data_IF_044683538245
#
_entry.id   IF_044683538245
#
_cell.length_a   1.000
_cell.length_b   1.000
_cell.length_c   1.000
_cell.angle_alpha   90.00
_cell.angle_beta   90.00
_cell.angle_gamma   90.00
#
_symmetry.space_group_name_H-M   'P 1'
#
loop_
_entity.id
_entity.type
_entity.pdbx_description
1 polymer ?
#
# COMPACT_ATOMS: atom_id res chain seq x y z
N UNK A 1 33.64 5.03 2.59
CA UNK A 1 31.83 4.89 3.21
C UNK A 1 31.28 5.63 4.57
N UNK A 2 30.31 6.65 4.56
CA UNK A 2 29.98 6.46 6.12
C UNK A 2 29.12 5.51 6.64
N UNK A 3 29.20 4.53 7.87
CA UNK A 3 28.04 4.02 8.17
C UNK A 3 27.21 3.99 7.78
N UNK A 4 26.49 5.02 7.49
CA UNK A 4 24.99 5.66 7.62
C UNK A 4 24.27 5.18 5.76
N UNK A 5 25.37 5.33 5.02
CA UNK A 5 25.21 5.14 3.61
C UNK A 5 25.33 3.80 3.68
N UNK A 6 26.08 2.91 4.13
CA UNK A 6 26.49 1.04 3.96
C UNK A 6 24.78 0.78 4.70
N UNK A 7 24.45 1.39 5.95
CA UNK A 7 23.15 0.95 6.35
C UNK A 7 21.47 1.32 5.86
N UNK A 8 21.93 1.88 4.99
CA UNK A 8 20.75 2.75 4.06
C UNK A 8 21.00 1.33 2.70
N UNK A 9 22.03 1.40 2.23
CA UNK A 9 21.75 0.32 0.58
C UNK A 9 21.73 -0.75 1.26
N UNK A 10 21.94 -1.43 2.63
CA UNK A 10 21.68 -3.12 3.12
C UNK A 10 20.86 -3.31 2.95
N UNK A 11 19.54 -2.04 3.71
CA UNK A 11 18.48 -2.58 3.82
C UNK A 11 17.24 -2.17 2.44
N UNK A 12 17.61 -1.48 1.78
CA UNK A 12 17.51 -1.71 0.44
C UNK A 12 17.49 -3.05 -0.35
N UNK A 13 18.87 -3.28 -0.22
CA UNK A 13 19.02 -4.56 -1.13
C UNK A 13 18.62 -5.31 -0.48
N UNK A 14 18.47 -5.85 0.80
CA UNK A 14 17.93 -6.82 1.71
C UNK A 14 16.31 -6.98 1.34
N UNK A 15 15.61 -5.54 1.57
CA UNK A 15 14.47 -5.71 0.99
C UNK A 15 13.81 -6.56 -0.72
N UNK A 16 14.99 -6.19 -0.90
CA UNK A 16 14.88 -6.48 -2.77
C UNK A 16 14.43 -7.72 -2.93
N UNK A 17 14.78 -8.78 -2.08
CA UNK A 17 15.35 -10.12 -2.18
C UNK A 17 13.79 -10.20 -1.33
N UNK A 18 13.04 -9.84 -0.46
CA UNK A 18 11.60 -10.41 -0.08
C UNK A 18 11.04 -10.27 -1.48
N UNK A 19 10.23 -11.36 -2.29
CA UNK A 19 9.81 -11.57 -3.49
C UNK A 19 8.17 -10.67 -3.57
N UNK A 20 7.71 -10.53 -2.14
CA UNK A 20 6.64 -10.27 -1.84
C UNK A 20 6.09 -9.11 -1.51
N UNK A 21 7.43 -8.17 -1.55
CA UNK A 21 7.28 -6.83 -0.62
C UNK A 21 7.70 -5.95 -1.97
N UNK A 22 6.73 -5.54 -2.33
CA UNK A 22 7.03 -4.24 -3.15
C UNK A 22 7.51 -3.14 -3.37
N UNK A 23 8.05 -2.06 -4.16
CA UNK A 23 8.56 -0.64 -4.05
C UNK A 23 7.19 0.06 -4.41
N UNK A 24 6.47 0.86 -3.52
CA UNK A 24 5.40 1.95 -3.95
C UNK A 24 6.29 3.38 -4.03
N UNK A 25 6.12 3.79 -5.12
CA UNK A 25 6.55 4.83 -6.52
C UNK A 25 5.47 5.85 -5.89
N UNK A 26 5.57 6.59 -5.23
CA UNK A 26 5.21 7.84 -4.71
C UNK A 26 5.61 9.29 -5.85
N UNK A 27 5.15 9.05 -7.16
CA UNK A 27 4.83 10.03 -7.85
C UNK A 27 6.27 11.07 -8.50
N UNK A 28 7.52 11.18 -7.27
CA UNK A 28 8.76 12.12 -7.55
C UNK A 28 9.28 11.39 -7.25
N UNK A 29 10.46 11.90 -8.13
CA UNK A 29 12.04 10.99 -7.92
C UNK A 29 12.59 11.37 -6.76
N UNK A 30 12.50 12.13 -5.94
CA UNK A 30 13.22 12.28 -4.46
C UNK A 30 12.65 12.23 -3.39
N UNK A 31 11.37 11.35 -3.42
CA UNK A 31 10.45 10.73 -2.39
C UNK A 31 11.52 9.02 -2.24
N UNK A 32 11.46 9.25 -0.73
CA UNK A 32 11.62 7.43 -0.11
C UNK A 32 10.62 6.75 -0.91
N UNK A 33 11.28 5.52 -1.80
CA UNK A 33 10.35 4.75 -1.86
C UNK A 33 9.82 3.74 -0.58
N UNK A 34 8.35 3.92 -0.47
CA UNK A 34 7.31 3.06 0.37
C UNK A 34 7.29 2.07 0.56
N UNK A 35 7.61 0.51 0.88
CA UNK A 35 7.22 -0.54 1.36
C UNK A 35 6.56 -0.99 2.20
N UNK A 36 5.25 -1.73 1.16
CA UNK A 36 4.20 -2.08 2.25
C UNK A 36 3.10 -2.86 1.61
N UNK A 37 2.33 -3.42 2.00
CA UNK A 37 0.95 -3.70 1.77
C UNK A 37 -0.07 -2.58 1.19
N UNK A 38 -0.65 -2.62 0.40
CA UNK A 38 -1.77 -1.70 -0.11
C UNK A 38 -3.30 -2.36 0.64
N UNK A 39 -4.10 -1.24 0.98
CA UNK A 39 -5.05 -1.99 1.97
C UNK A 39 -6.48 -0.77 1.25
N UNK A 40 -7.21 -1.37 1.03
CA UNK A 40 -8.54 -0.99 0.49
C UNK A 40 -9.48 -1.27 1.75
N UNK A 41 -10.10 -0.05 1.95
CA UNK A 41 -11.36 0.18 3.14
C UNK A 41 -12.18 0.75 3.03
N UNK A 42 -13.68 0.34 3.10
CA UNK A 42 -14.83 1.01 3.26
C UNK A 42 -15.60 1.61 4.80
N UNK A 43 -16.15 2.07 4.76
CA UNK A 43 -17.19 2.33 5.94
C UNK A 43 -18.68 1.73 5.57
N UNK A 44 -18.97 1.01 7.15
CA UNK A 44 -20.23 0.61 6.95
C UNK A 44 -21.34 1.70 7.28
N UNK A 45 -22.64 1.79 7.22
CA UNK A 45 -24.02 2.26 7.95
C UNK A 45 -23.63 2.84 9.18
N UNK A 46 -23.10 1.63 10.02
CA UNK A 46 -22.79 2.12 11.30
C UNK A 46 -21.71 2.89 11.74
N UNK A 47 -20.53 3.59 10.71
CA UNK A 47 -19.59 4.23 10.94
C UNK A 47 -18.68 3.20 11.04
N UNK A 48 -18.49 2.18 11.06
CA UNK A 48 -17.11 1.19 11.46
C UNK A 48 -16.25 1.10 10.04
N UNK A 49 -15.14 1.13 10.19
CA UNK A 49 -13.98 0.49 9.32
C UNK A 49 -14.11 -0.72 9.02
N UNK A 50 -13.88 -1.33 7.48
CA UNK A 50 -14.06 -2.71 7.16
C UNK A 50 -12.66 -2.86 6.03
N UNK A 51 -12.43 -3.82 6.33
CA UNK A 51 -11.10 -3.82 5.23
C UNK A 51 -11.59 -4.99 4.31
N UNK A 52 -11.45 -4.20 2.91
CA UNK A 52 -12.33 -4.95 1.88
C UNK A 52 -11.16 -5.93 1.15
N UNK A 53 -9.62 -5.62 1.19
CA UNK A 53 -8.49 -6.12 0.31
C UNK A 53 -7.37 -5.67 1.24
N UNK A 54 -6.57 -6.49 1.48
CA UNK A 54 -5.12 -6.45 2.17
C UNK A 54 -4.24 -7.49 0.77
N UNK A 55 -3.53 -6.35 0.15
CA UNK A 55 -2.52 -6.98 -0.73
C UNK A 55 -1.11 -6.28 -1.36
N UNK A 56 -0.72 -7.11 -1.75
CA UNK A 56 1.08 -7.00 -2.29
C UNK A 56 1.11 -5.92 -2.64
N UNK A 57 0.34 -6.76 -4.41
CA UNK A 57 0.34 -6.28 -5.97
C UNK A 57 -0.65 -5.09 -5.96
N UNK A 58 -0.36 -4.39 -7.03
CA UNK A 58 -0.72 -2.79 -7.28
C UNK A 58 -2.38 -3.28 -7.71
N UNK A 59 -3.16 -2.71 -7.11
CA UNK A 59 -4.58 -3.10 -7.84
C UNK A 59 -4.94 -1.28 -8.03
N UNK A 60 -6.02 -1.21 -8.52
CA UNK A 60 -6.61 -0.33 -9.13
C UNK A 60 -7.88 0.35 -8.18
N UNK A 61 -7.89 1.00 -6.67
CA UNK A 61 -9.26 1.33 -6.04
C UNK A 61 -10.39 2.42 -6.68
N UNK A 62 -9.96 2.76 -8.04
CA UNK A 62 -11.14 3.56 -8.39
C UNK A 62 -11.98 2.44 -8.94
N UNK A 63 -12.29 1.01 -9.11
CA UNK A 63 -13.00 0.64 -9.71
C UNK A 63 -13.88 -0.42 -8.39
N UNK A 64 -13.08 -0.10 -6.93
CA UNK A 64 -14.03 -0.93 -5.90
C UNK A 64 -14.39 0.46 -5.34
N UNK A 65 -14.30 1.21 -5.64
CA UNK A 65 -15.48 3.07 -5.07
C UNK A 65 -17.12 2.63 -5.27
N UNK A 66 -17.15 2.55 -6.74
CA UNK A 66 -18.74 2.05 -7.10
C UNK A 66 -19.11 1.13 -6.41
N UNK A 67 -18.48 -0.17 -6.02
CA UNK A 67 -19.49 -0.67 -5.45
C UNK A 67 -19.58 -0.95 -3.77
N UNK A 68 -17.96 -0.53 -3.07
CA UNK A 68 -18.61 0.39 -1.98
C UNK A 68 -19.46 1.02 -1.43
N UNK A 69 -19.49 2.42 -2.78
CA UNK A 69 -20.76 3.30 -2.26
C UNK A 69 -22.42 2.66 -2.60
N UNK A 70 -22.41 1.37 -3.13
CA UNK A 70 -23.50 0.86 -3.42
C UNK A 70 -24.02 -0.27 -2.35
N UNK A 71 -22.75 -0.49 -1.80
CA UNK A 71 -23.05 -1.24 -0.44
C UNK A 71 -23.24 -0.29 0.76
N UNK A 72 -22.69 0.90 0.60
CA UNK A 72 -23.46 1.82 2.01
C UNK A 72 -24.20 2.12 1.67
N UNK A 73 -25.24 2.14 0.51
CA UNK A 73 -26.34 2.44 0.51
C UNK A 73 -27.37 1.74 0.71
N UNK A 74 -26.87 0.39 0.65
CA UNK A 74 -27.70 -1.00 1.23
C UNK A 74 -27.93 -1.18 2.64
N UNK A 75 -27.07 -0.77 3.32
CA UNK A 75 -27.12 -0.77 4.65
C UNK A 75 -27.94 -0.49 5.40
#
# INVERSE_FOLDING_TARGET
MSRGLLYRYWVIQHLYDQQYVRPIIRGKQNKPVEFGAKLSVSLDGDGFAQVDHLRWDAFHEGLDLKSQVEVYRCQ
#
